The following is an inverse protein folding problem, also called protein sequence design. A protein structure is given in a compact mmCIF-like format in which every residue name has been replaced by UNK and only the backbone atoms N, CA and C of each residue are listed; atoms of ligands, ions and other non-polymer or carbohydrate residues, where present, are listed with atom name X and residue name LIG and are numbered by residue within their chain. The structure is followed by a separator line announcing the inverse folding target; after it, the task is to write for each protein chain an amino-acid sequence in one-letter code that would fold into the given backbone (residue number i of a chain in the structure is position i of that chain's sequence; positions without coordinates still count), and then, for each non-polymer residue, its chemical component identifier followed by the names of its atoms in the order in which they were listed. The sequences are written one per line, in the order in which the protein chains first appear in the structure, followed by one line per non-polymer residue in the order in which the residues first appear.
data_IF_906810946328
#
_entry.id   IF_906810946328
#
_cell.length_a   1.000
_cell.length_b   1.000
_cell.length_c   1.000
_cell.angle_alpha   90.00
_cell.angle_beta   90.00
_cell.angle_gamma   90.00
#
_symmetry.space_group_name_H-M   'P 1'
#
loop_
_entity.id
_entity.type
_entity.pdbx_description
1 polymer ?
#
# COMPACT_ATOMS: atom_id res chain seq x y z
N UNK A 1 -6.49 -5.31 4.73
CA UNK A 1 -5.39 -6.26 5.07
C UNK A 1 -5.96 -6.48 6.24
N UNK A 2 -5.13 -8.25 6.53
CA UNK A 2 -4.62 -8.69 8.00
C UNK A 2 -3.38 -8.45 8.66
N UNK A 3 -3.39 -7.40 8.89
CA UNK A 3 -2.21 -7.27 9.22
C UNK A 3 -1.24 -7.90 10.49
N UNK A 4 -0.41 -8.68 10.66
CA UNK A 4 -0.26 -9.95 11.44
C UNK A 4 0.20 -9.41 12.65
N UNK A 5 -0.05 -9.57 14.20
CA UNK A 5 0.40 -8.87 14.91
C UNK A 5 1.57 -9.59 16.08
N UNK A 6 1.09 -11.09 15.46
CA UNK A 6 1.40 -12.51 16.47
C UNK A 6 1.60 -13.60 15.37
N UNK A 7 2.67 -14.06 15.32
CA UNK A 7 2.52 -15.27 14.39
C UNK A 7 3.15 -16.63 15.32
N UNK A 8 2.92 -17.32 15.40
CA UNK A 8 3.35 -19.06 15.93
C UNK A 8 3.86 -19.98 14.85
N UNK A 9 4.97 -20.30 15.12
CA UNK A 9 5.64 -21.49 13.91
C UNK A 9 6.96 -21.86 14.39
N UNK A 10 6.73 -23.80 14.22
CA UNK A 10 7.84 -24.18 14.72
C UNK A 10 9.22 -23.57 13.81
N UNK A 11 10.26 -23.96 14.91
CA UNK A 11 11.55 -23.66 14.05
C UNK A 11 12.07 -22.06 14.45
N UNK A 12 12.56 -21.99 13.93
CA UNK A 12 13.92 -20.68 13.94
C UNK A 12 13.43 -19.59 13.17
N UNK A 13 12.57 -18.75 13.19
CA UNK A 13 11.96 -17.50 12.42
C UNK A 13 12.86 -16.45 13.53
N UNK A 14 12.76 -15.06 12.59
CA UNK A 14 12.76 -14.35 13.33
C UNK A 14 12.08 -12.83 12.26
N UNK A 15 11.19 -12.04 13.04
CA UNK A 15 9.77 -11.16 13.12
C UNK A 15 10.37 -9.84 12.96
N UNK A 16 10.30 -9.03 11.92
CA UNK A 16 10.38 -7.71 11.26
C UNK A 16 9.20 -7.39 11.31
N UNK A 17 9.02 -6.39 12.14
CA UNK A 17 7.88 -5.66 13.04
C UNK A 17 7.42 -4.33 12.11
N UNK A 18 8.36 -3.80 11.19
CA UNK A 18 7.61 -3.02 10.45
C UNK A 18 6.88 -3.34 9.26
N UNK A 19 7.96 -4.17 8.26
CA UNK A 19 7.36 -4.97 7.50
C UNK A 19 6.50 -6.07 7.57
N UNK A 20 6.06 -6.37 9.03
CA UNK A 20 5.41 -7.31 9.39
C UNK A 20 5.61 -8.95 8.73
N UNK A 21 7.20 -9.14 8.65
CA UNK A 21 8.11 -10.09 7.29
C UNK A 21 8.37 -11.37 8.52
N UNK A 22 8.20 -12.47 8.34
CA UNK A 22 8.81 -13.38 9.14
C UNK A 22 9.92 -14.29 8.11
N UNK A 23 11.46 -13.94 8.67
CA UNK A 23 12.75 -14.49 7.83
C UNK A 23 13.07 -15.69 8.37
N UNK A 24 12.88 -16.78 7.79
CA UNK A 24 13.88 -18.21 8.20
C UNK A 24 14.90 -18.33 8.12
N UNK A 25 15.46 -18.45 9.21
CA UNK A 25 16.81 -18.83 9.34
C UNK A 25 17.46 -20.30 8.81
N UNK A 26 18.85 -20.11 8.79
CA UNK A 26 19.62 -21.04 7.90
C UNK A 26 18.72 -22.18 6.96
N UNK A 27 18.29 -21.75 6.20
CA UNK A 27 17.65 -21.97 5.03
C UNK A 27 16.27 -22.70 4.97
N UNK A 28 15.62 -22.07 6.63
CA UNK A 28 14.59 -22.70 6.96
C UNK A 28 13.25 -22.04 5.77
N UNK A 29 12.52 -22.74 4.91
CA UNK A 29 11.44 -22.10 3.94
C UNK A 29 9.88 -22.34 4.75
N UNK A 30 9.10 -21.55 3.96
CA UNK A 30 8.14 -21.76 4.50
C UNK A 30 7.13 -23.14 3.53
N UNK A 31 7.99 -23.78 2.74
CA UNK A 31 7.13 -25.15 2.23
C UNK A 31 6.87 -25.99 3.18
N UNK A 32 5.42 -26.59 3.34
CA UNK A 32 4.51 -27.54 3.88
C UNK A 32 4.33 -26.86 5.31
N UNK A 33 5.45 -25.90 5.88
CA UNK A 33 4.94 -25.18 6.62
C UNK A 33 3.55 -24.67 7.27
N UNK A 34 3.00 -25.49 8.52
CA UNK A 34 1.73 -25.01 9.20
C UNK A 34 2.00 -23.69 10.43
N UNK A 35 1.16 -23.10 10.52
CA UNK A 35 1.49 -21.47 11.46
C UNK A 35 -0.01 -21.05 11.68
N UNK A 36 0.21 -20.56 13.11
CA UNK A 36 -1.20 -19.70 13.28
C UNK A 36 -0.79 -18.10 13.63
N UNK A 37 -1.65 -17.10 12.96
CA UNK A 37 -1.20 -15.66 13.21
C UNK A 37 -2.87 -14.93 14.01
N UNK A 38 -2.01 -14.03 14.80
CA UNK A 38 -2.63 -13.02 15.33
C UNK A 38 -2.95 -12.04 14.44
N UNK A 39 -4.36 -11.41 14.25
CA UNK A 39 -4.47 -10.31 13.51
C UNK A 39 -5.31 -9.49 14.40
N UNK A 40 -5.23 -8.09 14.46
CA UNK A 40 -6.04 -7.11 14.78
C UNK A 40 -6.86 -6.64 13.87
N UNK A 41 -8.56 -6.73 13.67
CA UNK A 41 -9.28 -6.04 12.70
C UNK A 41 -9.60 -4.58 13.02
N UNK A 42 -9.83 -3.72 12.67
CA UNK A 42 -9.68 -2.31 13.38
C UNK A 42 -10.78 -1.44 11.70
N UNK A 43 -11.87 -0.83 12.23
CA UNK A 43 -13.22 -0.92 11.68
C UNK A 43 -13.30 0.82 11.83
N UNK A 44 -12.19 1.67 11.55
CA UNK A 44 -12.22 3.13 11.92
C UNK A 44 -13.58 3.72 11.10
N UNK A 45 -14.21 4.74 11.79
CA UNK A 45 -15.37 5.54 10.52
C UNK A 45 -14.71 6.58 10.01
N UNK A 46 -15.28 6.95 8.68
CA UNK A 46 -14.79 8.13 7.62
C UNK A 46 -15.30 9.31 8.84
N UNK A 47 -16.05 9.65 10.12
CA UNK A 47 -15.69 10.22 11.48
C UNK A 47 -14.26 10.45 11.78
N UNK A 48 -13.96 9.07 12.55
CA UNK A 48 -12.80 9.05 13.32
C UNK A 48 -11.59 9.23 12.57
N UNK A 49 -11.80 9.11 11.45
CA UNK A 49 -10.43 9.32 10.43
C UNK A 49 -10.21 11.19 10.45
N UNK A 50 -11.32 11.67 9.69
CA UNK A 50 -11.57 13.01 9.70
C UNK A 50 -11.08 13.60 11.24
N UNK A 51 -11.16 13.03 12.15
CA UNK A 51 -10.98 14.01 13.43
C UNK A 51 -9.87 13.83 13.87
N UNK A 52 -9.12 12.35 13.25
CA UNK A 52 -7.66 12.20 14.24
C UNK A 52 -6.98 13.23 14.09
N UNK A 53 -6.26 13.13 15.37
CA UNK A 53 -4.97 14.09 15.56
C UNK A 53 -4.15 14.03 14.19
N UNK A 54 -2.84 15.08 14.61
CA UNK A 54 -1.91 15.08 13.59
C UNK A 54 -0.89 13.05 13.83
N UNK A 55 -0.16 13.22 12.93
CA UNK A 55 0.26 11.75 12.76
C UNK A 55 1.99 11.88 14.35
N UNK A 56 2.01 10.82 14.79
CA UNK A 56 3.37 11.11 15.54
C UNK A 56 4.45 11.27 14.67
N UNK A 57 5.29 12.54 14.66
CA UNK A 57 6.35 12.81 14.09
C UNK A 57 7.63 12.64 13.52
N UNK A 58 8.05 11.12 14.24
CA UNK A 58 8.27 10.10 14.07
C UNK A 58 8.01 9.72 12.73
N UNK A 59 6.74 9.12 12.36
CA UNK A 59 5.94 8.87 11.46
C UNK A 59 6.03 10.12 10.20
N UNK A 60 5.87 10.73 10.45
CA UNK A 60 6.28 11.97 9.46
C UNK A 60 7.32 12.17 8.99
N UNK A 61 8.34 12.51 10.04
CA UNK A 61 9.56 11.85 9.29
C UNK A 61 10.17 11.17 8.51
N UNK A 62 9.74 9.79 9.05
CA UNK A 62 10.10 8.50 7.99
C UNK A 62 9.08 8.41 6.75
N UNK A 63 7.90 8.31 6.25
CA UNK A 63 7.08 8.06 5.55
C UNK A 63 6.32 9.25 5.04
N UNK A 64 7.20 10.65 4.69
CA UNK A 64 6.43 11.76 3.74
C UNK A 64 7.81 11.77 3.25
N UNK A 65 8.79 11.03 3.33
CA UNK A 65 10.34 11.70 2.16
C UNK A 65 10.24 11.39 0.83
N UNK A 66 10.26 12.25 0.17
CA UNK A 66 10.56 12.02 -1.56
C UNK A 66 11.71 11.97 -1.97
N UNK A 67 12.20 11.53 -2.97
CA UNK A 67 13.36 11.38 -3.42
C UNK A 67 13.57 12.98 -4.28
N UNK A 68 14.93 13.25 -4.11
CA UNK A 68 14.54 14.48 -4.67
C UNK A 68 14.75 14.42 -6.29
N UNK A 69 14.82 12.94 -7.10
CA UNK A 69 14.48 12.94 -8.46
C UNK A 69 12.93 12.32 -8.76
N UNK A 70 12.02 12.93 -7.70
CA UNK A 70 10.73 12.94 -8.50
C UNK A 70 10.24 13.75 -8.67
N UNK A 71 9.51 13.49 -10.08
CA UNK A 71 9.27 15.06 -10.99
C UNK A 71 7.98 15.88 -10.37
N UNK A 72 8.38 16.98 -10.55
CA UNK A 72 7.29 18.22 -10.00
C UNK A 72 6.03 17.98 -10.62
N UNK A 73 5.42 16.98 -11.76
CA UNK A 73 3.99 16.90 -11.70
C UNK A 73 3.36 16.10 -10.96
N UNK A 74 4.16 15.46 -9.96
CA UNK A 74 2.89 14.55 -9.26
C UNK A 74 3.39 15.59 -7.89
N UNK A 75 3.70 16.31 -7.48
CA UNK A 75 3.13 17.14 -5.87
C UNK A 75 2.47 17.82 -7.00
N UNK A 76 2.11 18.37 -8.10
CA UNK A 76 1.09 19.70 -9.13
C UNK A 76 0.04 18.69 -8.92
N UNK A 77 -0.26 17.52 -9.30
CA UNK A 77 -1.29 16.80 -9.71
C UNK A 77 -2.33 16.32 -8.69
N UNK A 78 -1.17 15.84 -7.06
CA UNK A 78 -1.68 15.81 -5.86
C UNK A 78 -2.63 16.88 -5.36
N UNK A 79 -1.66 18.09 -5.45
CA UNK A 79 -2.62 19.30 -5.15
C UNK A 79 -3.86 19.52 -5.39
N UNK A 80 -3.75 19.27 -7.02
CA UNK A 80 -4.91 19.92 -7.75
C UNK A 80 -6.06 19.02 -7.88
N UNK A 81 -5.32 17.44 -7.37
CA UNK A 81 -6.88 16.31 -7.06
C UNK A 81 -7.33 16.60 -6.06
N UNK A 82 -6.84 17.06 -4.80
CA UNK A 82 -7.19 17.31 -3.54
C UNK A 82 -7.52 18.90 -3.39
N UNK A 83 -7.86 19.29 -4.03
CA UNK A 83 -8.33 20.99 -4.31
C UNK A 83 -9.70 20.51 -3.60
N UNK A 84 -9.72 21.54 -2.41
CA UNK A 84 -10.96 21.77 -1.23
C UNK A 84 -11.24 20.58 -0.62
N UNK A 85 -9.95 19.86 -0.06
CA UNK A 85 -9.91 18.70 0.85
C UNK A 85 -9.95 19.35 2.19
N UNK A 86 -10.42 19.45 3.30
CA UNK A 86 -10.16 20.45 4.37
C UNK A 86 -9.30 19.61 5.01
N UNK A 87 -8.89 18.06 5.26
CA UNK A 87 -8.20 17.22 6.02
C UNK A 87 -7.41 16.20 5.02
N UNK A 88 -6.36 15.77 5.98
CA UNK A 88 -5.79 14.46 4.76
C UNK A 88 -6.67 13.41 5.10
N UNK A 89 -7.35 13.02 5.51
CA UNK A 89 -8.23 11.81 5.33
C UNK A 89 -9.06 12.16 3.80
N UNK A 90 -9.54 13.56 3.85
CA UNK A 90 -9.93 13.88 2.78
C UNK A 90 -9.34 13.65 1.62
N UNK A 91 -7.81 14.26 1.95
CA UNK A 91 -6.80 13.81 0.53
C UNK A 91 -6.79 12.93 0.21
N UNK A 92 -6.45 12.04 1.55
CA UNK A 92 -6.73 10.77 0.90
C UNK A 92 -7.27 10.06 0.00
N UNK A 93 -8.68 10.11 0.52
CA UNK A 93 -10.18 9.60 -0.32
C UNK A 93 -10.05 10.43 -1.90
N UNK A 94 -10.04 11.59 -2.17
CA UNK A 94 -10.02 12.19 -3.18
C UNK A 94 -8.65 11.71 -4.15
N UNK A 95 -7.39 10.97 -3.60
CA UNK A 95 -6.65 10.71 -4.44
C UNK A 95 -6.87 9.26 -4.74
N UNK A 96 -7.53 8.58 -3.86
CA UNK A 96 -8.03 6.97 -3.57
C UNK A 96 -9.25 7.38 -4.73
N UNK A 97 -9.84 8.12 -4.76
CA UNK A 97 -11.47 8.05 -5.95
C UNK A 97 -10.86 8.53 -7.63
N UNK A 98 -9.88 9.20 -7.50
CA UNK A 98 -9.14 9.67 -8.24
C UNK A 98 -8.25 8.42 -9.60
N UNK A 99 -7.72 7.61 -8.90
CA UNK A 99 -7.04 6.68 -9.31
C UNK A 99 -8.14 5.78 -9.33
N UNK A 100 -9.01 5.40 -9.02
CA UNK A 100 -10.55 4.22 -8.81
C UNK A 100 -11.30 4.32 -9.77
N UNK A 101 -12.21 5.78 -10.40
CA UNK A 101 -12.90 6.10 -10.95
C UNK A 101 -12.52 7.34 -11.58
N UNK A 102 -12.30 8.67 -11.15
CA UNK A 102 -12.46 9.66 -11.95
C UNK A 102 -11.42 10.32 -12.92
N UNK A 103 -10.11 9.75 -12.20
CA UNK A 103 -8.87 9.79 -13.38
C UNK A 103 -8.56 8.91 -14.00
N UNK A 104 -9.46 8.31 -15.05
CA UNK A 104 -10.04 7.23 -16.00
C UNK A 104 -8.33 6.51 -16.57
N UNK A 105 -8.17 5.76 -15.40
CA UNK A 105 -7.19 5.17 -15.47
C UNK A 105 -7.20 3.63 -15.79
N UNK A 106 -6.78 2.75 -16.40
CA UNK A 106 -7.05 1.26 -16.69
C UNK A 106 -5.97 0.37 -16.14
N UNK A 107 -6.21 -0.93 -15.55
CA UNK A 107 -5.68 -2.09 -15.13
C UNK A 107 -5.09 -2.82 -16.20
N UNK A 108 -4.09 -2.35 -16.40
CA UNK A 108 -3.49 -3.32 -17.29
C UNK A 108 -2.07 -4.15 -16.99
N UNK A 109 -1.37 -5.24 -16.82
CA UNK A 109 -1.05 -6.13 -16.51
C UNK A 109 0.46 -6.45 -17.38
N UNK A 110 -0.17 -6.12 -18.84
CA UNK A 110 0.97 -6.18 -19.95
C UNK A 110 1.74 -5.17 -20.18
N UNK A 111 0.99 -3.56 -19.52
CA UNK A 111 2.35 -2.71 -19.76
C UNK A 111 3.80 -2.77 -19.17
N UNK A 112 4.82 -2.18 -20.07
CA UNK A 112 6.14 -2.56 -19.44
C UNK A 112 6.59 -1.28 -18.28
N UNK A 113 6.73 -2.11 -17.30
CA UNK A 113 6.85 -1.34 -15.93
C UNK A 113 8.64 -0.49 -16.28
N UNK A 114 8.33 0.36 -15.68
CA UNK A 114 9.64 1.68 -15.91
C UNK A 114 10.07 1.31 -14.60
N UNK A 115 11.83 1.85 -13.91
CA UNK A 115 11.88 1.50 -12.88
C UNK A 115 12.19 3.26 -12.18
N UNK A 116 12.40 3.49 -11.16
CA UNK A 116 12.48 5.04 -10.20
C UNK A 116 11.40 5.86 -10.04
N UNK A 117 11.29 7.23 -10.28
CA UNK A 117 10.35 8.33 -9.99
C UNK A 117 9.69 8.50 -10.87
N UNK A 118 10.71 8.31 -12.18
CA UNK A 118 10.03 8.99 -13.82
C UNK A 118 8.94 7.85 -14.44
N UNK A 119 8.97 6.87 -13.68
CA UNK A 119 7.92 5.69 -13.93
C UNK A 119 6.55 5.56 -13.00
N UNK A 120 6.56 7.59 -11.95
CA UNK A 120 5.23 7.68 -11.42
C UNK A 120 5.09 8.88 -12.86
N UNK A 121 5.63 9.80 -13.28
CA UNK A 121 5.08 10.50 -13.91
C UNK A 121 4.62 9.96 -15.15
N UNK A 122 5.21 9.03 -15.95
CA UNK A 122 4.66 8.14 -17.14
C UNK A 122 3.58 7.55 -16.52
N UNK A 123 2.91 6.69 -15.47
CA UNK A 123 2.26 6.25 -15.12
C UNK A 123 1.11 7.48 -15.40
N UNK A 124 1.25 8.88 -14.88
CA UNK A 124 -0.14 9.87 -14.36
C UNK A 124 -0.26 10.12 -15.75
N UNK A 125 0.64 10.20 -17.05
CA UNK A 125 -0.03 10.81 -18.24
C UNK A 125 -0.33 9.32 -18.69
N UNK A 126 0.15 8.24 -18.79
CA UNK A 126 -0.58 7.19 -19.87
C UNK A 126 -1.48 6.81 -19.13
N UNK A 127 -1.94 6.75 -17.94
CA UNK A 127 -3.15 6.17 -17.17
C UNK A 127 -3.28 4.51 -17.55
N UNK A 128 -2.36 4.24 -17.66
CA UNK A 128 -2.41 2.23 -17.32
C UNK A 128 -1.36 1.85 -16.77
N UNK A 129 -1.79 0.94 -16.00
CA UNK A 129 -0.92 0.25 -15.12
C UNK A 129 -1.66 -1.06 -14.93
N UNK A 130 -0.73 -1.47 -13.60
CA UNK A 130 -1.47 -2.11 -12.39
C UNK A 130 -0.83 -1.99 -10.79
N UNK A 131 -1.58 -2.88 -9.63
CA UNK A 131 -1.57 -2.79 -8.66
C UNK A 131 0.02 -1.66 -8.13
N UNK A 132 1.26 -2.08 -8.42
CA UNK A 132 2.42 -1.31 -8.45
C UNK A 132 2.07 0.03 -8.78
N UNK A 133 2.28 0.06 -10.19
CA UNK A 133 1.87 1.31 -10.71
C UNK A 133 1.08 2.55 -9.61
N UNK A 134 -0.02 2.04 -9.24
CA UNK A 134 -1.50 3.23 -8.56
C UNK A 134 -1.11 3.04 -7.14
N UNK A 135 -0.14 1.95 -6.57
CA UNK A 135 0.14 2.14 -4.90
C UNK A 135 1.23 2.97 -4.64
N UNK A 136 2.46 2.83 -5.31
CA UNK A 136 3.39 3.66 -5.57
C UNK A 136 3.20 4.75 -6.18
N UNK A 137 2.46 5.63 -7.11
CA UNK A 137 1.92 6.88 -7.60
C UNK A 137 0.97 7.37 -6.37
N UNK A 138 0.28 6.85 -5.57
CA UNK A 138 -1.11 7.36 -4.54
C UNK A 138 0.10 7.39 -3.41
N UNK A 139 1.02 6.74 -3.11
CA UNK A 139 1.84 6.70 -2.30
C UNK A 139 2.85 8.17 -2.09
N UNK A 140 3.45 8.17 -3.24
CA UNK A 140 4.21 9.55 -3.56
C UNK A 140 3.50 10.59 -3.73
N UNK A 141 2.26 10.84 -4.25
CA UNK A 141 0.99 11.95 -4.67
C UNK A 141 1.25 12.47 -2.54
N UNK A 142 0.72 11.18 -2.21
CA UNK A 142 0.08 11.66 -0.64
C UNK A 142 1.24 11.79 0.25
N UNK A 143 2.40 11.71 0.10
CA UNK A 143 3.50 11.68 0.66
C UNK A 143 4.25 13.64 0.22
N UNK A 144 4.31 13.92 -0.95
CA UNK A 144 3.99 15.27 -1.47
C UNK A 144 3.16 16.55 -0.73
N UNK A 145 2.48 15.90 -0.18
CA UNK A 145 1.35 16.27 0.95
C UNK A 145 1.25 17.04 1.96
N UNK A 146 2.33 15.74 2.35
CA UNK A 146 2.95 15.35 4.04
C UNK A 146 1.57 14.51 4.55
N UNK A 147 1.30 13.47 3.83
CA UNK A 147 0.64 12.53 4.44
C UNK A 147 1.47 11.26 4.85
N UNK A 148 1.90 10.80 5.64
CA UNK A 148 2.43 9.71 5.86
C UNK A 148 1.79 8.38 5.24
N UNK A 149 2.61 8.37 4.50
CA UNK A 149 2.29 7.02 3.05
C UNK A 149 3.67 5.65 2.82
N UNK A 150 2.95 4.88 2.94
CA UNK A 150 3.99 4.02 2.80
C UNK A 150 3.28 2.65 1.58
N UNK A 151 4.24 1.65 1.13
CA UNK A 151 3.05 0.66 -0.06
C UNK A 151 3.53 -1.00 0.42
N UNK A 152 2.65 -1.40 0.88
CA UNK A 152 2.29 -2.48 1.34
C UNK A 152 2.59 -3.64 0.11
N UNK A 153 3.02 -5.04 0.07
CA UNK A 153 2.57 -5.97 -0.47
C UNK A 153 2.77 -7.60 -0.25
N UNK A 154 1.47 -8.27 -0.86
CA UNK A 154 0.80 -9.24 -0.15
C UNK A 154 0.23 -10.26 -1.11
N UNK A 155 -0.79 -10.64 -0.86
CA UNK A 155 -1.99 -10.91 -1.39
C UNK A 155 -3.54 -10.48 -1.10
N UNK A 156 -4.45 -10.36 -2.08
CA UNK A 156 -6.04 -10.11 -1.96
C UNK A 156 -6.54 -11.80 -1.24
N UNK A 157 -7.31 -11.43 -0.81
CA UNK A 157 -8.33 -12.13 -0.88
C UNK A 157 -8.29 -13.74 -2.07
N UNK A 158 -7.84 -15.05 -1.41
CA UNK A 158 -7.61 -15.97 -2.28
C UNK A 158 -8.97 -17.01 -2.78
N UNK A 159 -9.13 -17.75 -3.72
CA UNK A 159 -10.18 -18.65 -3.45
C UNK A 159 -10.47 -19.71 -2.52
N UNK A 160 -12.23 -19.48 -1.67
CA UNK A 160 -12.84 -20.46 -1.09
C UNK A 160 -13.07 -21.79 -1.75
N UNK A 161 -12.63 -22.90 -1.01
CA UNK A 161 -12.47 -24.48 -1.14
C UNK A 161 -13.40 -24.88 -0.82
N UNK A 162 -13.97 -25.89 -1.10
CA UNK A 162 -14.96 -26.71 -0.48
C UNK A 162 -15.12 -27.31 0.82
N UNK A 163 -13.84 -27.75 1.07
CA UNK A 163 -14.20 -27.45 2.83
C UNK A 163 -13.70 -26.28 3.66
N UNK A 164 -14.23 -24.85 3.38
CA UNK A 164 -14.12 -24.13 3.65
C UNK A 164 -12.82 -23.20 3.50
N UNK A 165 -11.60 -24.08 3.29
CA UNK A 165 -10.34 -23.50 3.41
C UNK A 165 -10.12 -22.11 2.21
N UNK A 166 -9.77 -21.22 2.34
CA UNK A 166 -9.05 -19.95 1.55
C UNK A 166 -7.42 -20.53 0.88
N UNK A 167 -7.32 -20.79 -0.26
CA UNK A 167 -6.58 -20.95 -0.99
C UNK A 167 -6.12 -19.50 -1.79
N UNK A 168 -4.93 -18.67 -1.27
CA UNK A 168 -3.92 -17.65 -1.93
C UNK A 168 -2.63 -18.28 -2.86
N UNK A 169 -2.74 -17.90 -3.99
CA UNK A 169 -1.50 -18.20 -4.69
C UNK A 169 -1.01 -16.96 -5.18
N UNK A 170 0.00 -17.44 -6.30
CA UNK A 170 0.57 -16.12 -6.62
C UNK A 170 0.10 -14.91 -7.82
N UNK A 171 -1.34 -15.57 -8.48
CA UNK A 171 -2.15 -14.66 -8.81
C UNK A 171 -2.63 -13.80 -7.88
N UNK A 172 -2.74 -13.49 -7.24
CA UNK A 172 -3.39 -13.33 -5.85
C UNK A 172 -2.25 -11.86 -5.50
N UNK A 173 -1.42 -12.26 -5.91
CA UNK A 173 0.03 -11.46 -5.17
C UNK A 173 -0.69 -9.85 -5.99
N UNK A 174 -0.61 -8.86 -4.95
CA UNK A 174 -0.65 -8.04 -5.01
C UNK A 174 -0.14 -6.87 -3.87
N UNK A 175 0.02 -5.27 -4.59
CA UNK A 175 0.47 -4.28 -3.84
C UNK A 175 -0.44 -2.84 -3.25
N UNK A 176 -1.09 -2.56 -2.46
CA UNK A 176 -1.44 -1.36 -1.73
C UNK A 176 -1.47 -0.20 -1.10
N UNK A 177 -1.49 0.65 -1.54
CA UNK A 177 -0.55 1.98 -0.65
C UNK A 177 -1.53 2.12 0.78
N UNK A 178 -0.56 2.46 1.70
CA UNK A 178 -1.24 2.72 3.22
C UNK A 178 -1.41 4.37 3.99
N UNK A 179 -1.89 4.60 4.10
CA UNK A 179 -1.95 6.43 4.28
C UNK A 179 -2.42 6.78 5.82
#
# INVERSE_FOLDING_TARGET
PYPASEVRVGGRWRYEPEGRTLVGDDGQTTRGARYEVGSLVVEPTAAQLASAGPPPAELVREYTQVPGSLPGVVAETAEQVTEGASNAYEQAVKLQDWFASDGGFTYDTTVTSGTGSSAIARFLRDREGFCIHFSFSMAAMARTLGIPARVAVGFTPGTMKADGAISVGLRDAHAWPEL
#
